data_IF_031063153922
#
_entry.id   IF_031063153922
#
_cell.length_a   1.000
_cell.length_b   1.000
_cell.length_c   1.000
_cell.angle_alpha   90.00
_cell.angle_beta   90.00
_cell.angle_gamma   90.00
#
_symmetry.space_group_name_H-M   'P 1'
#
loop_
_entity.id
_entity.type
_entity.pdbx_description
1 polymer ?
#
# COMPACT_ATOMS: atom_id res chain seq x y z
N UNK A 1 -13.50 27.51 -13.38
CA UNK A 1 -13.28 26.40 -13.37
C UNK A 1 -13.57 26.26 -11.32
N UNK A 2 -14.18 26.24 -10.65
CA UNK A 2 -13.79 26.57 -9.24
C UNK A 2 -12.70 25.42 -8.75
N UNK A 3 -11.99 26.51 -7.73
CA UNK A 3 -10.64 26.06 -7.83
C UNK A 3 -10.35 24.60 -6.89
N UNK A 4 -11.38 23.53 -6.90
CA UNK A 4 -11.45 22.71 -6.90
C UNK A 4 -9.73 21.36 -7.07
N UNK A 5 -9.44 21.72 -8.56
CA UNK A 5 -8.40 20.97 -8.72
C UNK A 5 -7.23 21.39 -7.84
N UNK A 6 -6.90 22.84 -7.38
CA UNK A 6 -6.13 23.72 -6.73
C UNK A 6 -5.75 23.42 -5.51
N UNK A 7 -7.05 22.89 -5.25
CA UNK A 7 -7.38 22.26 -3.10
C UNK A 7 -6.95 21.12 -3.66
N UNK A 8 -7.26 20.04 -4.33
CA UNK A 8 -6.67 18.38 -4.29
C UNK A 8 -4.87 18.63 -4.39
N UNK A 9 -4.35 19.37 -5.60
CA UNK A 9 -3.60 19.28 -5.78
C UNK A 9 -2.48 19.84 -4.50
N UNK A 10 -2.49 21.02 -4.09
CA UNK A 10 -2.11 21.27 -2.36
C UNK A 10 -2.62 19.86 -1.35
N UNK A 11 -3.77 19.34 -1.34
CA UNK A 11 -3.84 18.52 -0.28
C UNK A 11 -2.57 17.29 -0.41
N UNK A 12 -2.73 16.63 -1.65
CA UNK A 12 -2.27 15.65 -2.48
C UNK A 12 -0.71 16.17 -1.88
N UNK A 13 -0.07 17.40 -2.34
CA UNK A 13 1.58 17.97 -2.30
C UNK A 13 1.81 17.88 -0.74
N UNK A 14 0.85 18.45 0.34
CA UNK A 14 1.07 18.18 1.72
C UNK A 14 1.22 16.96 2.23
N UNK A 15 0.32 15.90 1.71
CA UNK A 15 0.50 14.47 2.18
C UNK A 15 1.82 13.58 1.61
N UNK A 16 2.53 14.13 0.57
CA UNK A 16 3.64 13.88 -0.20
C UNK A 16 4.51 14.28 0.43
N UNK A 17 4.80 15.13 1.11
CA UNK A 17 5.35 15.76 2.39
C UNK A 17 5.44 15.02 3.19
N UNK A 18 4.44 15.05 4.26
CA UNK A 18 4.79 14.27 5.34
C UNK A 18 5.34 12.43 5.00
N UNK A 19 5.04 11.87 3.80
CA UNK A 19 5.35 10.52 3.36
C UNK A 19 6.78 10.61 3.44
N UNK A 20 7.01 11.58 2.27
CA UNK A 20 8.46 11.91 2.23
C UNK A 20 9.72 12.27 3.45
N UNK A 21 9.21 12.85 4.38
CA UNK A 21 9.74 13.27 5.72
C UNK A 21 9.77 11.56 6.58
N UNK A 22 8.80 10.87 6.38
CA UNK A 22 8.61 9.65 6.87
C UNK A 22 10.37 8.63 6.68
N UNK A 23 10.03 8.70 5.03
CA UNK A 23 10.81 8.10 4.42
C UNK A 23 12.90 8.41 5.00
N UNK A 24 12.68 9.93 4.49
CA UNK A 24 13.74 10.81 4.97
C UNK A 24 14.82 10.64 6.29
N UNK A 25 13.82 10.32 7.46
CA UNK A 25 14.02 10.24 8.45
C UNK A 25 14.32 8.78 9.07
N UNK A 26 13.78 7.64 8.20
CA UNK A 26 14.50 6.77 7.99
C UNK A 26 15.72 6.04 7.18
N UNK A 27 15.65 7.14 6.03
CA UNK A 27 17.00 6.56 5.24
C UNK A 27 17.80 7.53 6.36
N UNK A 28 18.18 8.78 6.96
CA UNK A 28 19.00 8.86 8.01
C UNK A 28 19.36 8.32 9.34
N UNK A 29 17.97 6.91 9.32
CA UNK A 29 18.47 6.33 10.25
C UNK A 29 19.18 4.78 10.04
N UNK A 30 19.05 4.69 8.92
CA UNK A 30 19.23 3.22 8.40
C UNK A 30 20.18 3.38 7.29
N UNK A 31 20.86 4.44 6.64
CA UNK A 31 21.26 4.77 5.56
C UNK A 31 21.44 4.57 4.04
N UNK A 32 19.92 3.54 4.44
CA UNK A 32 19.28 2.94 2.92
C UNK A 32 17.96 3.71 2.64
N UNK A 33 18.07 3.83 1.61
CA UNK A 33 17.04 4.57 0.74
C UNK A 33 15.14 3.99 1.15
N UNK A 34 14.52 4.12 2.05
CA UNK A 34 13.19 3.87 2.53
C UNK A 34 12.30 3.45 1.07
N UNK A 35 12.38 2.40 0.28
CA UNK A 35 11.32 2.49 -0.96
C UNK A 35 10.98 1.22 -1.14
N UNK A 36 9.90 0.72 -1.77
CA UNK A 36 9.29 -0.14 -1.90
C UNK A 36 10.15 -0.75 -3.18
N UNK A 37 10.60 0.18 -4.18
CA UNK A 37 11.76 -0.74 -4.97
C UNK A 37 12.82 -1.35 -4.25
N UNK A 38 13.49 -0.60 -3.57
CA UNK A 38 14.40 -1.50 -2.32
C UNK A 38 14.02 -2.36 -1.43
N UNK A 39 13.11 -2.45 -1.20
CA UNK A 39 12.80 -3.79 -0.53
C UNK A 39 12.50 -4.89 -1.38
N UNK A 40 12.10 -4.67 -2.77
CA UNK A 40 12.34 -5.42 -3.22
C UNK A 40 13.14 -6.12 -4.14
N UNK A 41 14.38 -5.24 -4.27
CA UNK A 41 15.88 -5.58 -4.06
C UNK A 41 16.71 -6.23 -3.04
N UNK A 42 16.46 -5.94 -1.93
CA UNK A 42 16.11 -6.85 -0.93
C UNK A 42 16.24 -8.15 -0.53
N UNK A 43 14.79 -8.30 -0.92
CA UNK A 43 13.81 -9.65 -1.10
C UNK A 43 14.33 -10.48 -2.49
N UNK A 44 14.32 -9.47 -3.53
CA UNK A 44 15.00 -10.59 -4.36
C UNK A 44 16.66 -11.12 -4.75
N UNK A 45 17.14 -10.14 -3.60
CA UNK A 45 18.92 -10.44 -3.24
C UNK A 45 18.51 -11.62 -2.73
N UNK A 46 17.81 -12.10 -1.37
CA UNK A 46 17.70 -13.18 -0.43
C UNK A 46 17.45 -14.34 -1.49
N UNK A 47 16.06 -14.52 -2.02
CA UNK A 47 15.00 -15.22 -3.21
C UNK A 47 16.50 -15.58 -3.94
N UNK A 48 17.55 -15.13 -4.69
CA UNK A 48 18.23 -15.43 -5.71
C UNK A 48 19.52 -15.76 -5.24
N UNK A 49 19.64 -16.34 -4.11
CA UNK A 49 20.87 -17.11 -3.58
C UNK A 49 21.27 -19.14 -3.32
N UNK A 50 20.02 -18.89 -3.76
CA UNK A 50 20.14 -20.83 -3.83
C UNK A 50 20.45 -21.14 -5.67
N UNK A 51 21.60 -21.74 -5.92
CA UNK A 51 21.79 -22.10 -7.45
C UNK A 51 21.57 -23.53 -7.64
N UNK A 52 21.28 -24.34 -6.20
CA UNK A 52 21.75 -25.71 -5.80
C UNK A 52 20.41 -26.88 -5.74
N UNK A 53 19.11 -26.88 -6.64
CA UNK A 53 17.50 -27.46 -6.49
C UNK A 53 16.86 -26.57 -5.64
N UNK A 54 16.33 -26.02 -6.74
CA UNK A 54 14.44 -25.15 -6.82
C UNK A 54 13.91 -26.73 -5.98
N UNK A 55 13.28 -27.22 -4.75
CA UNK A 55 12.82 -27.44 -4.28
C UNK A 55 11.29 -26.66 -3.67
N UNK A 56 10.41 -26.85 -4.46
CA UNK A 56 9.50 -25.98 -4.22
C UNK A 56 8.48 -25.90 -2.87
N UNK A 57 9.05 -27.79 -3.06
CA UNK A 57 8.28 -28.13 -1.14
C UNK A 57 9.10 -28.32 -0.48
N UNK A 58 10.38 -27.45 -0.17
CA UNK A 58 11.22 -26.92 0.91
C UNK A 58 10.16 -25.90 1.62
N UNK A 59 10.46 -25.54 2.81
CA UNK A 59 9.95 -24.17 3.86
C UNK A 59 11.05 -23.22 3.06
N UNK A 60 12.05 -22.89 2.78
CA UNK A 60 12.07 -22.11 1.75
C UNK A 60 11.97 -21.66 0.41
N UNK A 61 11.33 -22.90 -0.07
CA UNK A 61 10.59 -22.62 -1.37
C UNK A 61 9.12 -22.15 -1.57
N UNK A 62 8.51 -22.53 0.10
CA UNK A 62 7.61 -22.56 -0.13
C UNK A 62 7.17 -20.51 0.44
N UNK A 63 8.07 -20.58 1.76
CA UNK A 63 8.35 -18.85 2.02
C UNK A 63 8.66 -18.05 0.46
N UNK A 64 9.74 -18.33 -0.71
CA UNK A 64 9.94 -17.73 -2.00
C UNK A 64 8.88 -17.55 -2.39
N UNK A 65 7.69 -18.36 -2.58
CA UNK A 65 6.50 -18.32 -3.26
C UNK A 65 5.86 -17.49 -2.96
N UNK A 66 5.49 -17.35 -1.27
CA UNK A 66 4.30 -16.31 -0.54
C UNK A 66 5.06 -15.30 -0.47
N UNK A 67 6.39 -14.40 -0.58
CA UNK A 67 7.09 -13.37 -0.98
C UNK A 67 6.80 -13.09 -2.40
N UNK A 68 6.40 -13.95 -3.62
CA UNK A 68 6.56 -13.31 -4.60
C UNK A 68 5.21 -13.44 -4.98
N UNK A 69 4.32 -13.85 -4.44
CA UNK A 69 2.54 -13.40 -4.87
C UNK A 69 2.08 -12.57 -3.98
N UNK A 70 2.95 -12.21 -2.43
CA UNK A 70 2.81 -11.07 -1.68
C UNK A 70 3.09 -9.76 -2.61
N UNK A 71 4.15 -9.43 -2.94
CA UNK A 71 4.58 -8.66 -4.02
C UNK A 71 4.39 -8.24 -5.25
N UNK A 72 3.69 -9.58 -5.63
CA UNK A 72 2.48 -9.40 -6.93
C UNK A 72 1.28 -8.77 -6.28
N UNK A 73 0.67 -9.08 -5.77
CA UNK A 73 -0.39 -8.67 -5.14
C UNK A 73 -0.71 -7.31 -4.53
N UNK A 74 0.79 -6.80 -4.10
CA UNK A 74 1.53 -5.81 -3.73
C UNK A 74 1.29 -4.27 -4.51
N UNK A 75 2.12 -4.61 -5.69
CA UNK A 75 2.22 -3.91 -7.11
C UNK A 75 1.11 -3.80 -7.70
N UNK A 76 0.06 -4.71 -7.82
CA UNK A 76 -1.55 -4.14 -8.22
C UNK A 76 -2.15 -3.48 -7.71
N UNK A 77 -1.82 -3.58 -6.19
CA UNK A 77 -2.96 -2.80 -5.53
C UNK A 77 -2.80 -1.21 -5.43
N UNK A 78 -1.16 -1.27 -5.15
CA UNK A 78 -0.48 0.43 -5.60
C UNK A 78 -1.45 0.78 -7.05
N UNK A 79 -1.16 0.29 -7.51
CA UNK A 79 -1.38 0.74 -9.01
C UNK A 79 -3.13 0.52 -9.42
N UNK A 80 -3.80 -0.01 -8.85
CA UNK A 80 -5.34 0.36 -8.84
C UNK A 80 -5.47 1.55 -7.80
N UNK A 81 -4.80 1.55 -6.54
CA UNK A 81 -5.07 2.83 -5.86
C UNK A 81 -4.53 4.64 -6.55
N UNK A 82 -3.43 4.46 -7.30
CA UNK A 82 -3.06 5.16 -8.23
C UNK A 82 -3.95 5.93 -9.52
N UNK A 83 -4.80 5.22 -9.94
CA UNK A 83 -5.93 5.36 -10.82
C UNK A 83 -7.13 5.36 -9.96
N UNK A 84 -7.33 5.43 -9.35
CA UNK A 84 -8.65 5.54 -8.26
C UNK A 84 -8.25 6.74 -7.66
N UNK A 85 -7.39 7.26 -7.47
CA UNK A 85 -6.90 8.57 -6.77
C UNK A 85 -6.72 9.89 -8.46
N UNK A 86 -6.71 9.36 -9.48
CA UNK A 86 -6.87 10.18 -10.26
C UNK A 86 -8.26 10.10 -10.92
N UNK A 87 -9.25 9.54 -10.65
CA UNK A 87 -10.85 9.24 -10.63
C UNK A 87 -11.26 10.27 -9.91
N UNK A 88 -10.95 10.09 -8.38
CA UNK A 88 -11.10 10.99 -7.10
C UNK A 88 -11.29 12.84 -7.68
N UNK A 89 -9.71 12.70 -8.34
CA UNK A 89 -9.32 14.34 -8.47
C UNK A 89 -10.43 14.91 -9.67
N UNK A 90 -10.71 13.74 -10.85
CA UNK A 90 -11.20 14.01 -12.01
C UNK A 90 -13.20 14.34 -11.51
N UNK A 91 -13.01 13.43 -10.46
CA UNK A 91 -14.92 13.51 -9.90
C UNK A 91 -15.14 15.21 -8.79
N UNK A 92 -13.61 15.59 -8.40
CA UNK A 92 -13.86 16.97 -7.63
C UNK A 92 -14.69 17.99 -8.08
N UNK A 93 -14.57 19.03 -9.77
CA UNK A 93 -15.49 19.68 -9.85
C UNK A 93 -17.39 19.28 -9.17
N UNK A 94 -17.44 18.19 -9.52
CA UNK A 94 -18.76 18.05 -9.44
C UNK A 94 -19.07 17.49 -7.75
N UNK A 95 -17.72 17.06 -7.30
CA UNK A 95 -18.07 16.82 -5.62
C UNK A 95 -18.38 17.95 -4.80
N UNK A 96 -17.86 19.35 -5.42
CA UNK A 96 -17.90 20.45 -4.97
C UNK A 96 -18.67 21.54 -5.55
N UNK A 97 -19.30 21.19 -6.46
CA UNK A 97 -20.89 21.49 -6.48
C UNK A 97 -21.82 20.88 -6.04
N UNK A 98 -21.98 19.24 -5.60
CA UNK A 98 -23.12 18.93 -4.84
C UNK A 98 -22.87 19.59 -3.17
N UNK A 99 -22.07 20.54 -3.21
CA UNK A 99 -22.20 21.50 -1.85
C UNK A 99 -23.20 22.34 -1.74
N UNK A 100 -23.85 22.61 -2.93
CA UNK A 100 -24.41 24.19 -3.24
C UNK A 100 -26.10 23.37 -2.60
N UNK A 101 -26.12 22.42 -2.42
CA UNK A 101 -27.50 21.87 -1.97
C UNK A 101 -27.38 20.97 -1.00
N UNK A 102 -28.37 21.41 -0.14
CA UNK A 102 -28.67 20.17 1.92
C UNK A 102 -28.46 18.94 1.14
N UNK A 103 -29.40 18.72 -0.01
CA UNK A 103 -29.98 17.17 -0.29
C UNK A 103 -28.81 16.42 -0.50
N UNK A 104 -28.03 16.70 -1.57
CA UNK A 104 -26.53 16.20 -2.40
C UNK A 104 -25.84 16.60 -1.72
N UNK A 105 -25.46 17.33 -0.49
CA UNK A 105 -24.17 17.65 0.61
C UNK A 105 -23.41 16.64 1.03
N UNK A 106 -24.14 15.19 1.44
CA UNK A 106 -23.94 13.79 1.60
C UNK A 106 -22.65 13.30 0.56
N UNK A 107 -23.00 13.72 -0.74
CA UNK A 107 -22.06 13.19 -2.10
C UNK A 107 -20.17 13.58 -1.64
N UNK A 108 -20.75 14.84 -1.15
CA UNK A 108 -19.11 15.32 -0.64
C UNK A 108 -18.34 14.77 0.53
N UNK A 109 -19.34 14.61 1.38
CA UNK A 109 -18.72 14.26 2.48
C UNK A 109 -18.47 12.93 2.00
N UNK A 110 -18.80 11.94 1.42
CA UNK A 110 -18.84 10.24 0.98
C UNK A 110 -17.07 10.53 0.05
N UNK A 111 -17.17 11.68 -0.87
CA UNK A 111 -15.97 11.67 -1.53
C UNK A 111 -14.51 12.18 -1.24
N UNK A 112 -15.13 13.47 -0.24
CA UNK A 112 -13.62 13.73 0.80
C UNK A 112 -13.46 12.62 1.65
N UNK A 113 -14.19 12.15 2.54
CA UNK A 113 -13.99 10.79 3.10
C UNK A 113 -12.84 9.77 2.82
N UNK A 114 -13.31 9.18 1.34
CA UNK A 114 -12.72 8.47 0.69
C UNK A 114 -11.80 8.95 0.12
N UNK A 115 -10.93 10.10 -0.38
CA UNK A 115 -10.10 10.77 -0.74
C UNK A 115 -9.19 11.08 0.05
N UNK A 116 -9.37 11.15 1.78
CA UNK A 116 -8.48 11.19 2.85
C UNK A 116 -8.29 9.87 3.40
N UNK A 117 -8.92 8.93 2.62
CA UNK A 117 -8.68 7.61 2.94
C UNK A 117 -7.27 7.08 2.35
N UNK A 118 -7.73 7.36 1.01
CA UNK A 118 -6.65 7.17 0.25
C UNK A 118 -5.35 7.69 0.29
N UNK A 119 -5.51 9.55 0.80
CA UNK A 119 -3.82 10.04 1.44
C UNK A 119 -3.67 9.55 2.39
N UNK A 120 -4.37 9.02 3.44
CA UNK A 120 -3.70 8.77 4.61
C UNK A 120 -3.08 7.06 4.50
N UNK A 121 -3.39 6.02 3.64
CA UNK A 121 -2.97 5.05 3.59
C UNK A 121 -1.56 5.42 2.88
N UNK A 122 -1.23 6.64 2.59
CA UNK A 122 0.20 6.70 1.74
C UNK A 122 1.26 6.98 3.17
N UNK A 123 0.98 7.48 4.39
CA UNK A 123 1.77 8.01 5.42
C UNK A 123 1.70 6.58 5.46
N UNK A 124 0.40 6.09 6.18
CA UNK A 124 0.72 4.34 6.85
C UNK A 124 1.78 3.16 6.14
N UNK A 125 1.84 3.38 5.02
CA UNK A 125 2.62 2.38 4.14
C UNK A 125 3.70 2.44 4.14
N UNK A 126 4.41 4.41 4.62
CA UNK A 126 5.29 4.54 4.80
C UNK A 126 6.29 4.12 5.88
N UNK A 127 5.20 4.35 7.20
CA UNK A 127 5.30 3.68 8.66
C UNK A 127 5.63 2.51 8.64
N UNK A 128 4.82 1.93 7.83
CA UNK A 128 5.45 0.20 8.02
C UNK A 128 6.75 -0.64 7.67
N UNK A 129 7.07 0.27 6.12
CA UNK A 129 8.35 0.12 5.29
C UNK A 129 9.47 0.51 6.64
N UNK A 130 9.05 1.70 7.15
CA UNK A 130 10.03 1.99 8.07
C UNK A 130 10.43 0.95 9.25
N UNK A 131 9.00 0.28 9.36
CA UNK A 131 9.46 -0.81 10.68
C UNK A 131 10.36 -1.83 9.87
N UNK A 132 9.99 -2.11 8.78
CA UNK A 132 10.60 -3.43 8.16
C UNK A 132 11.81 -3.19 7.88
N UNK A 133 12.21 -2.14 7.82
CA UNK A 133 13.78 -1.83 7.60
C UNK A 133 14.71 -1.49 8.55
N UNK A 134 13.58 -1.30 9.70
CA UNK A 134 14.30 -1.48 11.40
C UNK A 134 14.50 -2.52 11.89
N UNK A 135 14.32 -3.88 11.43
CA UNK A 135 14.70 -5.42 11.25
C UNK A 135 15.93 -5.62 11.20
N UNK A 136 16.59 -5.83 11.85
CA UNK A 136 18.01 -6.32 11.65
C UNK A 136 17.68 -7.91 11.09
N UNK A 137 17.93 -8.09 10.12
CA UNK A 137 17.14 -9.86 9.81
C UNK A 137 18.75 -10.41 9.44
N UNK A 138 19.02 -11.66 10.31
CA UNK A 138 19.90 -12.55 9.94
C UNK A 138 19.15 -13.81 9.42
N UNK A 139 20.36 -14.17 8.26
CA UNK A 139 19.28 -14.90 7.40
C UNK A 139 19.33 -16.38 7.66
N UNK A 140 20.18 -16.63 8.27
CA UNK A 140 19.63 -18.17 9.18
C UNK A 140 19.15 -18.34 10.30
N UNK A 141 18.25 -17.42 10.07
CA UNK A 141 16.82 -17.77 11.24
C UNK A 141 15.41 -17.50 10.69
N UNK A 142 15.06 -18.83 11.03
CA UNK A 142 13.67 -19.02 10.27
C UNK A 142 12.79 -18.17 10.62
N UNK A 143 12.58 -17.57 11.75
CA UNK A 143 12.30 -16.63 12.32
C UNK A 143 11.95 -15.13 12.00
N UNK A 144 13.25 -15.16 11.16
CA UNK A 144 13.58 -13.13 10.47
C UNK A 144 12.67 -13.54 9.22
N UNK A 145 12.83 -15.00 8.54
CA UNK A 145 11.96 -15.33 7.58
C UNK A 145 10.78 -15.00 7.07
N UNK A 146 10.06 -15.12 8.57
CA UNK A 146 8.46 -15.25 8.76
C UNK A 146 8.56 -13.94 8.80
N UNK A 147 9.17 -13.22 9.67
CA UNK A 147 8.98 -11.49 10.35
C UNK A 147 9.49 -10.71 8.40
N UNK A 148 9.62 -11.20 7.10
CA UNK A 148 9.44 -10.70 6.12
C UNK A 148 8.38 -11.01 5.39
N UNK A 149 7.27 -12.36 5.48
CA UNK A 149 6.04 -12.50 5.05
C UNK A 149 5.31 -11.58 5.71
N UNK A 150 5.51 -11.47 7.72
CA UNK A 150 4.90 -10.77 8.15
C UNK A 150 4.69 -9.41 7.83
N UNK A 151 5.85 -8.73 7.28
CA UNK A 151 5.60 -7.47 6.89
C UNK A 151 5.36 -7.33 5.39
N UNK A 152 5.16 -8.42 4.51
CA UNK A 152 4.45 -8.07 3.06
C UNK A 152 3.11 -7.93 3.51
N UNK A 153 2.58 -9.10 4.69
CA UNK A 153 1.61 -9.65 4.55
C UNK A 153 1.23 -8.08 5.26
N UNK A 154 1.25 -7.41 5.94
CA UNK A 154 0.99 -5.84 6.84
C UNK A 154 0.55 -4.96 5.62
N UNK A 155 1.29 -4.91 5.13
CA UNK A 155 1.82 -4.05 3.77
C UNK A 155 0.37 -4.12 2.82
N UNK A 156 0.04 -5.51 3.10
CA UNK A 156 -1.30 -6.08 1.90
C UNK A 156 -2.24 -5.25 2.82
N UNK A 157 -2.54 -6.00 4.00
CA UNK A 157 -3.54 -5.27 4.46
C UNK A 157 -3.85 -4.11 4.98
N UNK A 158 -2.48 -3.08 4.85
CA UNK A 158 -2.82 -1.54 5.34
C UNK A 158 -4.15 -0.96 4.47
N UNK A 159 -4.68 -1.22 3.38
CA UNK A 159 -6.08 -1.27 2.79
C UNK A 159 -7.05 -1.67 3.60
N UNK A 160 -6.82 -2.48 4.62
CA UNK A 160 -8.37 -2.51 4.78
C UNK A 160 -8.36 -2.05 6.31
N UNK A 161 -7.10 -1.81 6.84
CA UNK A 161 -6.74 -1.50 8.03
C UNK A 161 -7.17 0.02 8.18
N UNK A 162 -6.92 1.08 7.52
CA UNK A 162 -7.44 2.19 6.82
C UNK A 162 -8.62 2.02 6.51
N UNK A 163 -9.44 1.19 5.69
CA UNK A 163 -10.16 1.03 5.22
C UNK A 163 -11.46 0.71 6.28
N UNK A 164 -11.09 0.44 7.62
CA UNK A 164 -12.14 0.05 9.15
C UNK A 164 -12.03 1.35 9.79
N UNK A 165 -10.75 2.18 9.71
CA UNK A 165 -10.25 3.02 10.30
C UNK A 165 -10.75 4.29 9.86
N UNK A 166 -11.08 4.56 8.99
CA UNK A 166 -11.60 6.30 8.03
C UNK A 166 -12.94 5.77 7.82
N UNK A 167 -13.11 4.46 7.20
CA UNK A 167 -14.60 3.96 6.21
C UNK A 167 -14.19 4.33 4.83
N UNK A 168 -14.22 4.00 3.52
CA UNK A 168 -14.23 3.58 2.82
C UNK A 168 -14.01 2.47 1.82
N UNK A 169 -14.02 3.30 0.34
CA UNK A 169 -13.93 1.53 -1.12
C UNK A 169 -12.54 1.29 -0.57
N UNK A 170 -12.72 -0.10 -0.34
CA UNK A 170 -11.05 -1.24 -0.64
C UNK A 170 -10.75 -1.01 -1.81
N UNK A 171 -9.71 -1.23 -2.01
CA UNK A 171 -9.11 -1.33 -3.07
C UNK A 171 -8.22 -2.78 -3.03
N UNK A 172 -8.35 -3.68 -2.05
CA UNK A 172 -8.47 -5.06 -1.92
C UNK A 172 -8.42 -5.97 -3.08
N UNK A 173 -7.71 -6.93 -4.03
CA UNK A 173 -7.76 -7.79 -4.69
C UNK A 173 -7.94 -8.76 -4.23
N UNK A 174 -9.37 -8.97 -3.84
CA UNK A 174 -9.24 -10.39 -3.52
C UNK A 174 -9.19 -11.70 -4.58
N UNK A 175 -8.89 -12.33 -4.85
CA UNK A 175 -8.89 -13.44 -5.55
C UNK A 175 -9.75 -14.51 -5.30
N UNK A 176 -11.40 -13.71 -5.56
CA UNK A 176 -12.58 -14.37 -5.19
C UNK A 176 -12.85 -15.80 -6.19
N UNK A 177 -12.11 -16.53 -5.51
CA UNK A 177 -12.27 -17.83 -6.01
C UNK A 177 -13.77 -18.46 -5.13
N UNK A 178 -14.51 -17.63 -5.38
CA UNK A 178 -16.21 -17.50 -4.48
C UNK A 178 -17.22 -18.12 -5.72
N UNK A 179 -16.96 -17.89 -6.99
CA UNK A 179 -17.61 -18.31 -8.56
C UNK A 179 -17.82 -19.58 -8.76
N UNK A 180 -16.71 -20.94 -7.97
CA UNK A 180 -16.55 -22.61 -8.17
C UNK A 180 -17.87 -22.69 -7.18
N UNK A 181 -18.90 -22.69 -6.91
CA UNK A 181 -20.14 -23.46 -6.46
C UNK A 181 -20.61 -23.74 -7.43
N UNK A 182 -20.03 -24.84 -8.27
CA UNK A 182 -21.23 -25.61 -8.97
C UNK A 182 -22.33 -26.34 -8.18
N UNK A 183 -23.21 -26.29 -9.35
CA UNK A 183 -24.60 -27.01 -8.92
C UNK A 183 -24.79 -27.99 -9.14
#
# INVERSE_FOLDING_TARGET
>A
MNSSYFICEKIISINSLISSSICNIGESIFNTNISFSNLLLELNSIISIEQTSFNIFSVDGIIKSFISIGLFNLVFSYSLRYILLKVFILISPFAFLTLINHSTSWFFKTWMRSFLGFLLLQSFVSIILLIIFSLEFNNEDLFSKFLYIGGIYALSKANSYIKELIGGISTDVSINLSGLRSK
#
